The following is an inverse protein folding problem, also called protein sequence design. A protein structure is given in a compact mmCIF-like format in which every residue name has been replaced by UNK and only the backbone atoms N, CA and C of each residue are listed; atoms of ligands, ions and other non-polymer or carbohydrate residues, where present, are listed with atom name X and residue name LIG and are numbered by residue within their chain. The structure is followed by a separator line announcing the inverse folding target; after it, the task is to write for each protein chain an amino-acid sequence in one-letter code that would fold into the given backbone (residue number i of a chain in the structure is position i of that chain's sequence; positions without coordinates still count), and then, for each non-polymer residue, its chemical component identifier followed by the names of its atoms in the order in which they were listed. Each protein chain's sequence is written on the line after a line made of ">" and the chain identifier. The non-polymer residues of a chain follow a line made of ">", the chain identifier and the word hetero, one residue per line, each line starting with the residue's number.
data_IF_969836207905
#
_entry.id   IF_969836207905
#
_cell.length_a   1.000
_cell.length_b   1.000
_cell.length_c   1.000
_cell.angle_alpha   90.00
_cell.angle_beta   90.00
_cell.angle_gamma   90.00
#
_symmetry.space_group_name_H-M   'P 1'
#
loop_
_entity.id
_entity.type
_entity.pdbx_description
1 polymer ?
#
# COMPACT_ATOMS: atom_id res chain seq x y z
N UNK A 1 -23.22 -11.54 -24.92
CA UNK A 1 -21.56 -11.89 -25.46
C UNK A 1 -20.88 -10.76 -24.41
N UNK A 2 -20.68 -11.00 -23.21
CA UNK A 2 -20.25 -10.18 -22.36
C UNK A 2 -18.72 -9.73 -22.23
N UNK A 3 -18.03 -8.95 -22.52
CA UNK A 3 -16.72 -8.63 -22.04
C UNK A 3 -16.75 -7.23 -22.18
N UNK A 4 -17.57 -7.04 -20.19
CA UNK A 4 -17.30 -5.76 -19.92
C UNK A 4 -15.37 -5.31 -19.33
N UNK A 5 -15.01 -5.05 -19.75
CA UNK A 5 -13.03 -4.73 -19.26
C UNK A 5 -14.18 -3.55 -18.23
N UNK A 6 -13.76 -4.19 -17.15
CA UNK A 6 -13.48 -2.95 -15.51
C UNK A 6 -12.33 -2.21 -15.84
N UNK A 7 -12.15 -1.09 -16.74
CA UNK A 7 -11.33 -0.60 -17.05
C UNK A 7 -11.08 0.42 -15.81
N UNK A 8 -9.85 0.91 -14.77
CA UNK A 8 -9.98 1.33 -13.50
C UNK A 8 -10.74 2.85 -13.62
N UNK A 9 -11.48 3.00 -12.75
CA UNK A 9 -12.03 4.84 -13.33
C UNK A 9 -11.64 5.77 -12.47
N UNK A 10 -10.87 5.27 -11.46
CA UNK A 10 -10.06 6.89 -10.99
C UNK A 10 -9.12 5.69 -9.48
N UNK A 11 -8.03 6.40 -9.77
CA UNK A 11 -7.30 6.15 -8.56
C UNK A 11 -6.60 7.77 -7.71
N UNK A 12 -6.94 7.60 -6.24
CA UNK A 12 -7.30 8.37 -5.40
C UNK A 12 -6.00 8.48 -4.50
N UNK A 13 -5.00 9.60 -4.39
CA UNK A 13 -4.09 9.83 -3.69
C UNK A 13 -4.60 11.04 -2.65
N UNK A 14 -4.72 9.92 -1.35
CA UNK A 14 -5.16 11.21 -0.09
C UNK A 14 -4.15 11.85 0.04
N UNK A 15 -3.91 13.44 -0.04
CA UNK A 15 -3.27 14.51 0.32
C UNK A 15 -3.46 15.39 1.25
N UNK A 16 -2.32 15.95 2.09
CA UNK A 16 -2.59 16.97 3.49
C UNK A 16 -2.96 18.33 3.61
N UNK A 17 -4.06 18.37 3.60
CA UNK A 17 -4.84 18.90 4.05
C UNK A 17 -6.32 18.52 4.78
N UNK A 18 -6.30 18.07 5.77
CA UNK A 18 -7.55 18.43 6.80
C UNK A 18 -7.39 19.14 8.08
N UNK A 19 -8.48 20.12 7.89
CA UNK A 19 -8.03 21.22 8.83
C UNK A 19 -9.49 20.96 9.96
N UNK A 20 -9.93 19.81 9.79
CA UNK A 20 -11.57 19.36 10.21
C UNK A 20 -10.97 18.20 11.14
N UNK A 21 -11.54 17.99 12.80
CA UNK A 21 -11.58 17.18 13.68
C UNK A 21 -11.84 15.34 12.60
N UNK A 22 -12.33 15.73 11.35
CA UNK A 22 -13.16 14.83 10.51
C UNK A 22 -13.19 15.06 9.33
N UNK A 23 -12.43 13.57 9.15
CA UNK A 23 -12.47 13.27 7.49
C UNK A 23 -14.36 13.84 6.75
N UNK A 24 -14.37 14.65 5.92
CA UNK A 24 -14.59 15.15 5.17
C UNK A 24 -16.03 14.10 4.09
N UNK A 25 -17.43 14.60 4.28
CA UNK A 25 -18.86 13.16 3.87
C UNK A 25 -18.12 12.99 2.51
N UNK A 26 -17.89 13.87 1.32
CA UNK A 26 -17.03 13.91 -0.17
C UNK A 26 -16.93 13.20 0.19
N UNK A 27 -15.31 13.10 0.82
CA UNK A 27 -14.29 12.03 1.02
C UNK A 27 -14.47 10.49 1.05
N UNK A 28 -15.70 10.56 1.91
CA UNK A 28 -15.92 9.05 2.01
C UNK A 28 -16.91 8.59 1.55
N UNK A 29 -17.59 9.00 0.31
CA UNK A 29 -18.51 9.37 -0.71
C UNK A 29 -17.39 8.78 -2.14
N UNK A 30 -16.12 9.48 -2.26
CA UNK A 30 -15.20 9.40 -3.15
C UNK A 30 -14.61 7.93 -2.97
N UNK A 31 -14.54 7.72 -1.77
CA UNK A 31 -13.49 6.43 -1.42
C UNK A 31 -14.49 4.96 -1.46
N UNK A 32 -15.86 5.44 -1.29
CA UNK A 32 -16.70 3.98 -1.35
C UNK A 32 -17.14 3.98 -2.72
N UNK A 33 -16.87 5.07 -3.79
CA UNK A 33 -16.70 4.89 -4.93
C UNK A 33 -16.08 4.49 -6.00
N UNK A 34 -15.06 4.36 -5.53
CA UNK A 34 -13.91 3.85 -5.73
C UNK A 34 -13.23 2.89 -6.23
N UNK A 35 -12.52 2.22 -7.43
CA UNK A 35 -12.06 0.56 -7.17
C UNK A 35 -11.18 0.51 -6.25
N UNK A 36 -9.70 0.98 -6.48
CA UNK A 36 -8.56 1.22 -5.31
C UNK A 36 -8.78 2.57 -4.35
N UNK A 37 -8.65 2.44 -3.17
CA UNK A 37 -7.87 3.47 -2.42
C UNK A 37 -6.73 2.71 -1.84
N UNK A 38 -5.64 3.86 -1.89
CA UNK A 38 -4.61 3.61 -1.33
C UNK A 38 -3.88 4.66 0.02
N UNK A 39 -3.88 3.97 1.19
CA UNK A 39 -2.65 5.34 2.28
C UNK A 39 -1.95 4.27 2.38
N UNK A 40 -0.93 5.40 3.31
CA UNK A 40 0.38 4.78 3.80
C UNK A 40 0.44 5.22 5.09
N UNK A 41 1.44 4.54 5.94
CA UNK A 41 1.51 4.87 7.33
C UNK A 41 2.08 6.21 7.59
N UNK A 42 2.76 6.63 6.55
CA UNK A 42 3.53 8.18 6.58
C UNK A 42 1.57 8.91 6.08
N UNK A 43 0.83 9.22 5.95
CA UNK A 43 -0.52 9.29 5.75
C UNK A 43 -0.61 9.67 7.73
N UNK A 44 -0.85 7.97 8.05
CA UNK A 44 -1.15 8.53 9.33
C UNK A 44 -0.38 8.77 10.45
N UNK A 45 0.89 9.24 10.37
CA UNK A 45 1.90 9.88 10.71
C UNK A 45 1.73 11.20 11.29
N UNK A 46 1.07 12.10 10.21
CA UNK A 46 0.99 13.65 10.38
C UNK A 46 -0.45 13.44 10.79
N UNK A 47 -1.56 12.79 10.89
CA UNK A 47 -2.53 12.93 11.14
C UNK A 47 -2.72 12.67 12.79
N UNK A 48 -3.50 13.51 13.77
CA UNK A 48 -3.72 13.50 15.28
C UNK A 48 -4.84 12.19 15.22
N UNK A 49 -5.12 12.02 16.36
CA UNK A 49 -5.68 10.54 16.98
C UNK A 49 -7.31 10.89 16.09
N UNK A 50 -8.02 11.44 16.29
CA UNK A 50 -9.03 12.14 15.76
C UNK A 50 -9.37 11.40 14.27
N UNK A 51 -8.23 12.30 13.63
CA UNK A 51 -8.77 12.47 12.06
C UNK A 51 -7.98 10.99 11.50
N UNK A 52 -6.94 10.05 12.43
CA UNK A 52 -6.71 8.99 12.38
C UNK A 52 -7.92 7.90 12.17
N UNK A 53 -8.35 8.47 13.54
CA UNK A 53 -9.94 7.24 13.84
C UNK A 53 -10.86 7.61 12.55
N UNK A 54 -10.82 8.30 12.02
CA UNK A 54 -12.01 9.53 10.83
C UNK A 54 -11.53 8.58 9.83
N UNK A 55 -9.81 9.02 9.43
CA UNK A 55 -9.41 8.11 8.14
C UNK A 55 -9.85 6.61 8.22
N UNK A 56 -9.53 6.11 9.17
CA UNK A 56 -10.10 4.30 9.25
C UNK A 56 -11.36 4.21 9.38
N UNK A 57 -12.56 4.63 9.65
CA UNK A 57 -13.86 4.55 9.46
C UNK A 57 -14.17 4.62 8.07
N UNK A 58 -13.46 5.55 7.25
CA UNK A 58 -13.60 6.00 6.26
C UNK A 58 -13.38 4.66 5.38
N UNK A 59 -12.20 4.64 5.55
CA UNK A 59 -11.32 3.29 4.47
C UNK A 59 -12.42 1.78 4.72
N UNK A 60 -12.37 1.37 6.56
CA UNK A 60 -13.83 0.72 6.48
C UNK A 60 -14.76 0.52 5.93
N UNK A 61 -15.67 1.99 5.76
CA UNK A 61 -16.48 2.43 4.98
C UNK A 61 -16.43 1.55 3.56
N UNK A 62 -15.66 2.24 3.00
CA UNK A 62 -15.29 2.01 1.48
C UNK A 62 -15.04 0.43 0.84
N UNK A 63 -14.17 -0.44 2.47
CA UNK A 63 -14.20 -1.62 2.10
C UNK A 63 -15.74 -2.24 1.99
N UNK A 64 -16.60 -1.98 2.97
CA UNK A 64 -17.96 -2.57 3.02
C UNK A 64 -18.79 -2.50 1.62
N UNK A 65 -18.45 -1.16 0.67
CA UNK A 65 -18.71 -0.90 -0.74
C UNK A 65 -17.99 -1.41 -1.79
N UNK A 66 -17.29 -2.47 -1.25
CA UNK A 66 -16.53 -3.16 -2.46
C UNK A 66 -15.30 -2.69 -3.01
N UNK A 67 -14.73 -1.21 -2.55
CA UNK A 67 -13.44 -0.59 -2.65
C UNK A 67 -12.02 -1.61 -2.28
N UNK A 68 -11.16 -1.68 -3.20
CA UNK A 68 -9.91 -2.13 -2.69
C UNK A 68 -8.92 -1.87 -1.57
N UNK A 69 -9.17 -1.57 -0.26
CA UNK A 69 -8.19 -0.76 0.58
C UNK A 69 -7.06 -1.45 0.33
N UNK A 70 -6.04 -0.49 0.15
CA UNK A 70 -4.59 -1.07 -0.08
C UNK A 70 -3.69 0.16 1.05
N UNK A 71 -2.99 -0.77 1.84
CA UNK A 71 -2.06 -0.14 2.93
C UNK A 71 -0.68 -0.49 2.80
N UNK A 72 -0.13 0.71 2.63
CA UNK A 72 1.45 0.67 2.33
C UNK A 72 1.90 1.10 3.72
N UNK A 73 2.40 0.15 5.33
CA UNK A 73 3.02 0.48 6.42
C UNK A 73 4.41 1.45 6.25
N UNK A 74 5.14 1.47 5.57
CA UNK A 74 5.71 2.66 4.72
C UNK A 74 6.54 3.42 6.16
N UNK A 75 6.75 2.87 7.46
CA UNK A 75 6.86 3.64 8.86
C UNK A 75 7.83 4.40 8.65
N UNK A 76 7.96 5.38 9.06
CA UNK A 76 8.80 5.88 9.33
C UNK A 76 9.21 6.98 11.23
N UNK A 77 9.98 6.05 11.71
CA UNK A 77 9.61 6.38 13.52
C UNK A 77 9.98 7.94 13.33
N UNK A 78 10.59 8.61 12.68
CA UNK A 78 10.49 9.80 13.38
C UNK A 78 9.50 10.90 13.11
N UNK A 79 8.74 10.39 12.35
CA UNK A 79 7.20 11.16 12.24
C UNK A 79 6.36 10.65 13.02
N UNK A 80 6.92 9.42 13.97
CA UNK A 80 5.39 9.24 15.36
C UNK A 80 6.14 9.52 16.59
N UNK A 81 5.27 9.61 17.48
CA UNK A 81 5.73 9.87 19.29
C UNK A 81 6.38 8.74 19.41
N UNK A 82 6.19 7.63 19.17
CA UNK A 82 6.89 6.41 19.56
C UNK A 82 6.56 5.18 18.67
N UNK A 83 7.53 3.75 18.49
CA UNK A 83 7.14 2.93 17.78
C UNK A 83 5.74 1.93 18.72
N UNK A 84 5.56 2.22 19.66
CA UNK A 84 3.89 1.53 20.15
C UNK A 84 2.85 2.11 19.52
N UNK A 85 3.27 3.25 19.54
CA UNK A 85 1.84 4.62 18.71
C UNK A 85 1.61 4.05 17.23
N UNK A 86 3.42 4.13 16.62
CA UNK A 86 3.01 3.82 14.94
C UNK A 86 2.23 2.16 15.03
N UNK A 87 2.60 1.54 15.96
CA UNK A 87 2.19 -0.41 15.95
C UNK A 87 0.60 -0.16 15.88
N UNK A 88 0.17 0.46 16.93
CA UNK A 88 -1.13 0.51 17.18
C UNK A 88 -2.03 1.27 16.16
N UNK A 89 -1.46 2.63 15.86
CA UNK A 89 -1.93 3.11 14.44
C UNK A 89 -2.22 2.04 13.13
N UNK A 90 -1.03 1.11 12.74
CA UNK A 90 -0.91 1.04 11.67
C UNK A 90 -1.59 -0.30 11.88
N UNK A 91 -1.45 -1.31 12.99
CA UNK A 91 -2.50 -2.28 13.18
C UNK A 91 -4.22 -2.06 13.18
N UNK A 92 -4.97 -0.82 13.64
CA UNK A 92 -6.39 -0.34 13.38
C UNK A 92 -6.22 -0.14 11.86
N UNK A 93 -5.76 0.61 10.90
CA UNK A 93 -5.11 0.57 9.79
C UNK A 93 -5.53 -1.07 9.00
N UNK A 94 -4.59 -1.78 9.32
CA UNK A 94 -4.73 -3.46 8.85
C UNK A 94 -6.25 -4.00 8.80
N UNK A 95 -6.84 -3.84 10.13
CA UNK A 95 -8.02 -4.29 10.58
C UNK A 95 -8.90 -3.42 9.11
N UNK A 96 -8.74 -2.44 8.47
CA UNK A 96 -9.53 -1.77 7.59
C UNK A 96 -9.23 -1.76 6.08
N UNK A 97 -8.06 -2.80 6.04
CA UNK A 97 -7.35 -2.72 4.78
C UNK A 97 -7.74 -4.11 4.09
N UNK A 98 -7.91 -4.38 2.55
CA UNK A 98 -8.57 -5.83 1.88
C UNK A 98 -6.72 -5.97 1.85
N UNK A 99 -5.62 -5.44 1.44
CA UNK A 99 -4.26 -5.71 1.34
C UNK A 99 -3.42 -4.71 1.71
N UNK A 100 -2.46 -5.79 2.09
CA UNK A 100 -1.24 -4.76 2.67
C UNK A 100 0.12 -4.93 2.07
N UNK A 101 0.73 -3.74 1.58
CA UNK A 101 1.88 -4.11 0.81
C UNK A 101 2.68 -3.44 1.88
N UNK A 102 3.49 -4.32 2.52
CA UNK A 102 4.53 -4.27 3.57
C UNK A 102 5.22 -4.48 3.43
N UNK A 103 6.83 -4.00 4.04
CA UNK A 103 8.55 -4.69 3.95
C UNK A 103 8.60 -5.05 5.17
N UNK A 104 9.89 -5.98 5.22
CA UNK A 104 11.00 -6.49 6.70
C UNK A 104 10.86 -5.59 7.27
N UNK A 105 11.41 -4.29 7.09
CA UNK A 105 11.83 -3.06 7.73
C UNK A 105 10.83 -2.34 8.38
N UNK A 106 9.52 -2.38 7.75
CA UNK A 106 8.46 -2.10 8.64
C UNK A 106 7.79 -2.93 9.56
N UNK A 107 7.96 -4.12 9.50
CA UNK A 107 7.58 -5.33 10.22
C UNK A 107 8.70 -5.66 11.50
N UNK A 108 10.03 -5.02 11.43
CA UNK A 108 10.81 -4.84 11.99
C UNK A 108 10.69 -3.28 13.14
N UNK A 109 10.17 -2.54 12.50
CA UNK A 109 10.04 -1.58 13.33
C UNK A 109 8.72 -1.63 14.15
N UNK A 110 7.80 -2.43 13.90
CA UNK A 110 6.48 -2.51 14.47
C UNK A 110 6.58 -3.66 15.73
N UNK A 111 7.59 -4.67 15.24
CA UNK A 111 7.84 -5.87 15.94
C UNK A 111 6.58 -6.49 15.84
N UNK A 112 6.12 -6.81 14.15
CA UNK A 112 5.15 -7.69 14.23
C UNK A 112 5.62 -8.82 13.40
N UNK A 113 5.02 -9.89 13.43
CA UNK A 113 5.71 -10.98 12.61
C UNK A 113 4.19 -11.00 11.48
N UNK A 114 4.73 -11.02 10.06
CA UNK A 114 3.54 -11.09 9.07
C UNK A 114 2.43 -12.06 8.92
N UNK A 115 2.90 -13.22 9.58
CA UNK A 115 1.72 -14.32 9.68
C UNK A 115 0.51 -14.07 10.06
N UNK A 116 0.58 -13.22 11.40
CA UNK A 116 0.03 -12.12 11.96
C UNK A 116 -1.15 -11.77 11.39
N UNK A 117 -0.32 -10.76 10.53
CA UNK A 117 -1.49 -9.83 9.31
C UNK A 117 -2.27 -10.70 8.22
N UNK A 118 -1.34 -11.78 7.97
CA UNK A 118 -1.72 -12.66 6.59
C UNK A 118 -2.89 -13.67 7.46
N UNK A 119 -3.61 -13.13 8.43
CA UNK A 119 -5.07 -13.87 9.05
C UNK A 119 -5.56 -13.21 8.96
N UNK A 120 -5.87 -11.78 9.17
CA UNK A 120 -6.90 -10.65 9.11
C UNK A 120 -6.87 -10.04 8.13
N UNK A 121 -5.83 -10.14 6.47
CA UNK A 121 -6.04 -9.32 5.84
C UNK A 121 -6.75 -10.44 4.33
N UNK A 122 -7.33 -10.03 3.04
CA UNK A 122 -7.40 -11.19 1.93
C UNK A 122 -6.09 -10.96 1.24
N UNK A 123 -4.78 -10.27 1.43
CA UNK A 123 -3.76 -10.30 0.59
C UNK A 123 -2.67 -9.41 1.58
N UNK A 124 -1.76 -10.30 1.64
CA UNK A 124 -0.12 -9.38 2.20
C UNK A 124 0.98 -9.80 1.36
N UNK A 125 1.70 -8.44 1.15
CA UNK A 125 2.66 -8.96 -0.12
C UNK A 125 4.15 -8.35 1.36
N UNK A 126 4.85 -8.60 1.53
CA UNK A 126 6.16 -8.60 2.17
C UNK A 126 7.57 -8.57 1.26
N UNK A 127 8.38 -7.19 1.05
CA UNK A 127 9.18 -7.23 -0.15
C UNK A 127 10.06 -7.27 1.26
N UNK A 128 11.65 -7.77 0.51
CA UNK A 128 13.03 -7.80 1.43
C UNK A 128 13.87 -6.98 0.58
N UNK A 129 13.78 -5.92 -0.02
CA UNK A 129 14.60 -5.50 -1.03
C UNK A 129 15.05 -6.52 -1.93
N UNK A 130 16.45 -6.13 -1.86
CA UNK A 130 17.02 -7.74 -2.83
C UNK A 130 16.83 -9.51 -2.45
N UNK A 131 16.14 -9.88 -1.53
CA UNK A 131 15.88 -10.84 -1.41
C UNK A 131 13.97 -11.10 -1.57
N UNK A 132 14.22 -12.37 -1.92
CA UNK A 132 12.30 -12.71 -2.62
C UNK A 132 11.48 -12.37 -1.62
N UNK A 133 10.34 -11.95 -2.21
CA UNK A 133 9.19 -11.15 -1.28
C UNK A 133 8.41 -12.43 -1.41
N UNK A 134 7.92 -12.02 -0.30
CA UNK A 134 7.00 -13.09 0.57
C UNK A 134 5.29 -12.53 0.29
N UNK A 135 4.43 -13.36 -0.03
CA UNK A 135 3.34 -13.51 -0.19
C UNK A 135 1.84 -14.07 0.13
N UNK A 136 0.94 -14.14 0.97
CA UNK A 136 -0.40 -14.50 1.34
C UNK A 136 -1.44 -14.35 0.69
N UNK A 137 -1.92 -14.65 0.41
CA UNK A 137 -3.55 -14.72 -0.41
C UNK A 137 -4.92 -15.64 -0.33
N UNK A 138 -5.32 -15.38 0.92
CA UNK A 138 -6.52 -16.33 1.28
C UNK A 138 -5.47 -17.39 1.76
N UNK A 139 -5.92 -19.02 1.43
CA UNK A 139 -5.30 -20.06 1.59
C UNK A 139 -4.04 -20.46 1.00
N UNK A 140 -3.35 -19.06 0.38
CA UNK A 140 -2.52 -20.04 -0.56
C UNK A 140 -1.46 -18.61 -0.12
N UNK A 141 0.09 -19.02 -0.36
CA UNK A 141 1.77 -18.19 0.53
C UNK A 141 2.58 -18.73 -0.79
N UNK A 142 3.24 -18.32 -0.66
CA UNK A 142 4.27 -18.15 -1.59
C UNK A 142 5.73 -17.41 -1.62
N UNK A 143 6.70 -17.43 -2.30
CA UNK A 143 7.76 -16.64 -2.49
C UNK A 143 7.93 -16.24 -3.92
N UNK A 144 8.56 -14.67 -4.31
CA UNK A 144 8.91 -14.55 -5.82
C UNK A 144 10.43 -13.93 -5.48
N UNK A 145 11.41 -14.61 -6.39
CA UNK A 145 12.72 -13.94 -6.13
C UNK A 145 12.60 -12.63 -7.36
N UNK A 146 12.96 -11.98 -6.84
CA UNK A 146 14.19 -10.35 -6.91
C UNK A 146 15.03 -10.96 -8.11
N UNK A 147 15.26 -10.04 -9.18
CA UNK A 147 16.36 -10.13 -9.91
C UNK A 147 17.36 -9.43 -9.67
N UNK A 148 18.67 -9.54 -8.98
CA UNK A 148 19.60 -8.69 -8.81
C UNK A 148 19.79 -7.31 -9.63
N UNK A 149 19.84 -6.41 -8.92
CA UNK A 149 20.11 -4.97 -9.98
C UNK A 149 20.98 -4.17 -9.34
N UNK A 150 22.56 -3.44 -10.01
CA UNK A 150 23.19 -2.42 -9.26
C UNK A 150 21.82 -1.21 -8.55
N UNK A 151 21.58 -1.02 -7.71
CA UNK A 151 21.05 0.58 -7.44
C UNK A 151 21.84 1.45 -7.16
N UNK A 152 21.59 2.79 -7.94
CA UNK A 152 22.18 4.18 -8.18
C UNK A 152 21.34 4.73 -6.97
N UNK A 153 20.21 4.46 -6.66
CA UNK A 153 19.25 5.47 -5.50
C UNK A 153 18.24 4.71 -5.19
N UNK A 154 18.26 4.17 -4.12
CA UNK A 154 16.94 3.34 -3.45
C UNK A 154 15.46 4.56 -3.28
N UNK A 155 15.45 5.76 -3.65
CA UNK A 155 14.41 6.60 -3.50
C UNK A 155 12.89 5.85 -3.99
N UNK A 156 11.97 6.12 -3.74
CA UNK A 156 11.02 5.80 -4.50
C UNK A 156 10.58 4.29 -5.04
N UNK A 157 11.68 3.35 -4.30
CA UNK A 157 11.46 2.18 -5.07
C UNK A 157 9.98 1.08 -4.51
N UNK A 158 10.09 1.57 -3.20
CA UNK A 158 8.36 0.75 -2.45
C UNK A 158 7.49 1.72 -3.47
N UNK A 159 7.26 2.83 -3.05
CA UNK A 159 6.47 3.40 -4.12
C UNK A 159 6.13 3.08 -5.75
N UNK A 160 6.98 2.62 -6.52
CA UNK A 160 7.28 2.32 -7.66
C UNK A 160 7.07 0.74 -7.87
N UNK A 161 7.34 0.24 -6.99
CA UNK A 161 6.57 -1.55 -6.27
C UNK A 161 5.37 -1.20 -6.34
N UNK A 162 4.67 -0.51 -5.63
CA UNK A 162 3.58 -0.83 -4.64
C UNK A 162 2.23 -0.20 -6.33
N UNK A 163 2.94 1.06 -6.80
CA UNK A 163 1.72 1.63 -8.00
C UNK A 163 2.13 0.18 -9.34
N UNK A 164 3.10 -0.52 -9.27
CA UNK A 164 2.59 -1.38 -10.52
C UNK A 164 2.10 -2.74 -9.97
N UNK A 165 2.01 -2.76 -8.74
CA UNK A 165 1.54 -3.90 -7.87
C UNK A 165 0.26 -3.28 -7.94
N UNK A 166 -0.56 -2.77 -7.71
CA UNK A 166 -1.90 -2.61 -7.73
C UNK A 166 -2.60 -2.57 -8.56
N UNK A 167 -2.01 -1.55 -10.08
CA UNK A 167 -2.40 -1.63 -11.61
C UNK A 167 -2.04 -3.37 -11.96
N UNK A 168 -1.35 -4.08 -11.59
CA UNK A 168 -1.25 -5.28 -12.65
C UNK A 168 -2.78 -6.19 -11.75
N UNK A 169 -2.63 -6.04 -10.04
CA UNK A 169 -3.97 -6.68 -9.57
C UNK A 169 -5.67 -5.92 -10.02
N UNK A 170 -5.55 -4.77 -10.61
CA UNK A 170 -6.70 -3.91 -10.76
C UNK A 170 -6.78 -4.35 -12.37
N UNK A 171 -6.27 -4.99 -13.17
CA UNK A 171 -5.96 -5.79 -14.50
C UNK A 171 -6.24 -6.81 -15.20
N UNK A 172 -6.65 -7.85 -13.54
CA UNK A 172 -6.60 -8.97 -13.16
C UNK A 172 -5.28 -10.36 -12.79
N UNK A 173 -4.60 -9.06 -12.99
CA UNK A 173 -2.84 -10.35 -12.70
C UNK A 173 -3.36 -10.85 -10.98
N UNK A 174 -2.58 -12.22 -11.18
CA UNK A 174 -2.39 -13.21 -9.98
C UNK A 174 -1.60 -12.30 -9.01
N UNK A 175 -1.23 -12.99 -8.03
CA UNK A 175 -0.33 -11.78 -6.82
C UNK A 175 0.69 -12.23 -7.31
N UNK A 176 1.25 -13.47 -7.53
CA UNK A 176 2.85 -13.59 -7.61
C UNK A 176 3.29 -12.80 -9.27
N UNK A 177 2.23 -12.58 -10.02
CA UNK A 177 2.65 -11.63 -11.21
C UNK A 177 2.45 -10.45 -11.15
N UNK A 178 1.56 -9.72 -9.61
CA UNK A 178 1.32 -8.53 -9.66
C UNK A 178 2.67 -8.34 -8.94
N UNK A 179 3.38 -9.33 -7.88
CA UNK A 179 4.92 -9.05 -7.30
C UNK A 179 5.93 -8.75 -8.25
N UNK A 180 5.70 -9.82 -9.28
CA UNK A 180 6.97 -9.73 -10.42
C UNK A 180 7.14 -8.11 -11.35
N UNK A 181 5.55 -7.88 -11.59
CA UNK A 181 5.34 -6.37 -12.36
C UNK A 181 5.84 -4.86 -11.10
N UNK A 182 5.54 -5.18 -9.85
CA UNK A 182 6.40 -4.70 -8.87
C UNK A 182 7.59 -4.51 -8.74
N UNK A 183 8.70 -5.67 -8.91
CA UNK A 183 9.13 -5.93 -8.60
C UNK A 183 10.37 -5.01 -9.83
N UNK A 184 9.95 -4.89 -11.37
CA UNK A 184 9.96 -4.80 -12.42
C UNK A 184 10.27 -3.29 -12.97
N UNK A 185 9.16 -2.28 -11.40
CA UNK A 185 9.13 -1.38 -11.62
C UNK A 185 10.24 -0.68 -10.69
N UNK A 186 9.92 -1.38 -9.40
CA UNK A 186 10.67 -1.10 -9.00
C UNK A 186 12.59 -0.60 -8.98
N UNK A 187 12.87 -1.93 -9.84
CA UNK A 187 14.64 -2.13 -10.76
C UNK A 187 14.68 -1.09 -11.54
N UNK A 188 13.96 -0.47 -12.44
CA UNK A 188 13.75 1.03 -13.38
C UNK A 188 13.91 2.49 -12.26
N UNK A 189 12.91 2.54 -11.17
CA UNK A 189 13.36 3.39 -10.53
C UNK A 189 14.25 3.48 -9.61
N UNK A 190 15.24 2.29 -9.41
CA UNK A 190 16.63 2.39 -8.51
C UNK A 190 17.96 2.74 -9.68
N UNK A 191 17.40 2.44 -10.97
CA UNK A 191 18.62 2.72 -11.94
C UNK A 191 18.88 4.18 -12.05
N UNK A 192 17.86 4.86 -11.41
CA UNK A 192 17.94 6.72 -11.89
C UNK A 192 18.38 7.48 -10.44
N UNK A 193 18.51 8.58 -10.22
CA UNK A 193 19.25 9.27 -9.10
C UNK A 193 17.46 9.96 -8.91
N UNK A 194 16.75 9.73 -7.58
CA UNK A 194 15.76 10.65 -7.02
C UNK A 194 14.41 9.44 -7.69
N UNK A 195 14.70 8.40 -7.45
CA UNK A 195 13.82 7.33 -7.36
C UNK A 195 12.61 7.12 -9.17
N UNK A 196 12.16 8.27 -9.75
CA UNK A 196 11.37 8.09 -10.96
C UNK A 196 11.74 9.30 -11.62
N UNK A 197 11.78 8.52 -13.29
CA UNK A 197 12.26 9.61 -14.39
C UNK A 197 10.35 9.93 -14.82
N UNK A 198 10.11 11.08 -14.79
CA UNK A 198 8.99 11.34 -16.00
C UNK A 198 9.37 11.49 -17.01
N UNK A 199 8.92 10.28 -17.67
CA UNK A 199 8.94 10.60 -19.32
C UNK A 199 8.71 12.16 -19.75
N UNK A 200 10.20 12.49 -20.36
CA UNK A 200 9.74 13.61 -21.33
C UNK A 200 8.40 13.98 -21.67
N UNK A 201 7.55 14.98 -21.50
CA UNK A 201 6.70 15.19 -22.22
C UNK A 201 6.97 15.93 -23.92
N UNK A 202 6.01 15.27 -24.71
CA UNK A 202 6.29 15.74 -26.03
C UNK A 202 6.12 17.25 -25.79
#
# INVERSE_FOLDING_TARGET
>A
DDLAVAGVRDVGVLGTSMTSERVPDALAETAATADVVMVSGITLAVLDDPQRTSLIEVLAHAATHGTRVVLDPNVRPRLWGSTEEAARWVDAAVGAASMVLASTQDLGVLDVVAAEWATRVAELVVTDGAAPSRWWAGSAAGTVRVEPVGAVDTTGAGDAFDAAYVLARAEGATVPEAVTAGHAAARDAVGHPGGLRWPDRP
#
